data_IF_205046584606
#
_entry.id   IF_205046584606
#
_cell.length_a   1.000
_cell.length_b   1.000
_cell.length_c   1.000
_cell.angle_alpha   90.00
_cell.angle_beta   90.00
_cell.angle_gamma   90.00
#
_symmetry.space_group_name_H-M   'P 1'
#
loop_
_entity.id
_entity.type
_entity.pdbx_description
1 polymer ?
#
# COMPACT_ATOMS: atom_id res chain seq x y z
N UNK A 1 -11.72 10.68 -37.15
CA UNK A 1 -11.58 9.09 -37.25
C UNK A 1 -11.49 9.08 -35.50
N UNK A 2 -12.87 8.55 -34.73
CA UNK A 2 -12.51 8.38 -33.83
C UNK A 2 -12.37 7.14 -33.08
N UNK A 3 -11.43 6.53 -31.93
CA UNK A 3 -11.77 5.44 -31.67
C UNK A 3 -12.13 5.29 -30.10
N UNK A 4 -12.80 4.81 -29.67
CA UNK A 4 -13.48 3.84 -28.82
C UNK A 4 -12.21 3.54 -28.04
N UNK A 5 -12.60 2.25 -27.00
CA UNK A 5 -13.36 2.74 -25.76
C UNK A 5 -12.72 1.89 -25.08
N UNK A 6 -12.81 2.27 -22.90
CA UNK A 6 -12.58 1.37 -22.41
C UNK A 6 -13.69 1.65 -21.27
N UNK A 7 -14.55 0.80 -20.70
CA UNK A 7 -15.39 0.90 -20.15
C UNK A 7 -14.94 -0.67 -19.13
N UNK A 8 -14.97 -0.68 -17.77
CA UNK A 8 -14.44 -1.58 -17.26
C UNK A 8 -15.98 -2.30 -16.63
N UNK A 9 -16.68 -3.79 -16.92
CA UNK A 9 -17.54 -3.94 -16.01
C UNK A 9 -17.08 -5.21 -15.41
N UNK A 10 -17.29 -5.20 -14.07
CA UNK A 10 -17.28 -7.09 -14.20
C UNK A 10 -18.03 -7.37 -14.00
N UNK A 11 -18.13 -8.11 -15.11
CA UNK A 11 -19.54 -8.87 -15.01
C UNK A 11 -18.73 -11.05 -15.00
N UNK A 12 -19.67 -11.15 -13.69
CA UNK A 12 -19.09 -13.00 -13.88
C UNK A 12 -19.70 -13.78 -14.83
N UNK A 13 -18.95 -14.69 -15.57
CA UNK A 13 -19.39 -15.48 -16.70
C UNK A 13 -19.55 -16.68 -16.00
N UNK A 14 -20.88 -17.21 -16.12
CA UNK A 14 -21.17 -18.89 -15.86
C UNK A 14 -21.84 -19.44 -17.42
N UNK A 15 -21.65 -20.53 -18.06
CA UNK A 15 -22.17 -21.23 -18.68
C UNK A 15 -22.74 -22.02 -18.24
N UNK A 16 -24.07 -21.84 -18.08
CA UNK A 16 -24.90 -23.27 -18.07
C UNK A 16 -26.49 -23.10 -18.48
N UNK A 17 -27.48 -23.65 -19.42
CA UNK A 17 -28.55 -23.74 -19.02
C UNK A 17 -29.61 -23.10 -19.52
N UNK A 18 -30.61 -23.12 -20.59
CA UNK A 18 -31.45 -22.51 -20.92
C UNK A 18 -32.67 -22.61 -20.15
N UNK A 19 -33.39 -21.64 -19.20
CA UNK A 19 -34.80 -21.22 -18.84
C UNK A 19 -34.67 -19.86 -18.31
N UNK A 20 -35.28 -18.94 -18.98
CA UNK A 20 -36.07 -17.91 -19.26
C UNK A 20 -37.02 -17.69 -18.17
N UNK A 21 -36.01 -17.02 -16.78
CA UNK A 21 -37.25 -16.39 -15.77
C UNK A 21 -36.91 -14.68 -15.47
N UNK A 22 -38.15 -14.48 -15.35
CA UNK A 22 -38.49 -12.79 -15.11
C UNK A 22 -37.46 -12.00 -13.85
N UNK A 23 -37.11 -10.90 -13.97
CA UNK A 23 -36.89 -10.13 -12.97
C UNK A 23 -37.70 -9.79 -11.62
N UNK A 24 -37.78 -9.75 -10.93
CA UNK A 24 -39.03 -9.16 -9.92
C UNK A 24 -37.79 -9.71 -8.27
N UNK A 25 -37.62 -8.61 -7.72
CA UNK A 25 -36.87 -8.31 -6.41
C UNK A 25 -35.28 -7.72 -6.47
N UNK A 26 -35.31 -6.95 -6.42
CA UNK A 26 -33.84 -6.17 -6.22
C UNK A 26 -33.56 -6.47 -4.78
N UNK A 27 -32.72 -7.40 -4.08
CA UNK A 27 -32.50 -7.95 -2.77
C UNK A 27 -31.17 -6.54 -2.66
N UNK A 28 -30.90 -6.03 -1.35
CA UNK A 28 -29.83 -4.97 -1.26
C UNK A 28 -28.97 -5.71 -0.78
N UNK A 29 -27.74 -6.05 -1.16
CA UNK A 29 -26.73 -6.97 -0.79
C UNK A 29 -25.86 -5.68 0.45
N UNK A 30 -25.99 -5.93 1.22
CA UNK A 30 -25.42 -5.31 2.64
C UNK A 30 -25.01 -6.40 3.32
N UNK A 31 -23.15 -6.57 2.71
CA UNK A 31 -22.07 -7.18 3.23
C UNK A 31 -20.97 -6.53 3.58
N UNK A 32 -21.17 -5.63 4.47
CA UNK A 32 -20.35 -5.29 5.22
C UNK A 32 -19.62 -6.29 6.39
N UNK A 33 -18.38 -6.99 6.26
CA UNK A 33 -17.84 -8.03 7.07
C UNK A 33 -16.98 -7.39 7.63
N UNK A 34 -17.57 -6.44 8.94
CA UNK A 34 -16.41 -5.62 9.74
C UNK A 34 -15.55 -6.53 10.12
N UNK A 35 -14.07 -7.15 9.49
CA UNK A 35 -13.35 -7.72 10.30
C UNK A 35 -13.13 -7.17 11.61
N UNK A 36 -13.21 -8.17 12.80
CA UNK A 36 -13.15 -7.64 14.21
C UNK A 36 -11.61 -7.05 14.75
N UNK A 37 -11.68 -6.03 15.27
CA UNK A 37 -10.49 -5.24 15.44
C UNK A 37 -10.15 -5.89 16.41
N UNK A 38 -8.97 -6.60 16.88
CA UNK A 38 -8.31 -6.71 18.38
C UNK A 38 -7.38 -5.79 18.05
N UNK A 39 -7.14 -4.92 19.19
CA UNK A 39 -6.57 -4.10 19.27
C UNK A 39 -4.99 -4.26 20.49
N UNK A 40 -3.81 -4.43 19.61
CA UNK A 40 -2.95 -4.33 20.43
C UNK A 40 -1.12 -4.57 20.10
N UNK A 41 -1.12 -3.46 20.13
CA UNK A 41 0.63 -2.88 20.30
C UNK A 41 1.41 -4.18 20.84
N UNK A 42 1.78 -5.75 20.67
CA UNK A 42 2.74 -5.80 21.41
C UNK A 42 4.03 -6.33 20.76
N UNK A 43 5.26 -5.82 20.22
CA UNK A 43 6.60 -6.02 19.68
C UNK A 43 7.27 -6.33 21.54
N UNK A 44 6.59 -7.06 21.92
CA UNK A 44 7.30 -7.97 23.09
C UNK A 44 8.38 -8.75 22.45
N UNK A 45 9.68 -8.03 22.75
CA UNK A 45 11.32 -8.43 22.73
C UNK A 45 11.10 -8.97 24.39
N UNK A 46 11.18 -10.76 24.78
CA UNK A 46 11.55 -11.56 25.25
C UNK A 46 13.41 -11.17 25.67
N UNK A 47 13.70 -10.48 26.20
CA UNK A 47 15.21 -10.47 26.77
C UNK A 47 14.76 -10.42 28.49
N UNK A 48 15.12 -11.76 29.23
CA UNK A 48 15.33 -11.64 30.36
C UNK A 48 16.70 -10.62 30.94
N UNK A 49 16.32 -9.91 32.28
CA UNK A 49 17.36 -8.68 32.28
C UNK A 49 18.45 -9.39 33.45
N UNK A 50 18.99 -9.34 33.88
CA UNK A 50 19.05 -8.43 34.90
C UNK A 50 20.03 -6.96 34.93
N UNK A 51 19.62 -5.74 36.01
CA UNK A 51 20.18 -5.08 36.80
C UNK A 51 21.36 -3.80 36.37
N UNK A 52 20.88 -2.53 36.09
CA UNK A 52 21.32 -1.68 36.62
C UNK A 52 21.94 -0.63 35.70
N UNK A 53 21.29 0.85 35.75
CA UNK A 53 21.51 1.96 35.41
C UNK A 53 20.61 2.85 34.91
N UNK A 54 20.50 3.78 35.53
CA UNK A 54 19.24 5.22 35.12
C UNK A 54 19.93 5.66 33.85
N UNK A 55 18.84 5.54 32.64
CA UNK A 55 19.42 6.14 31.42
C UNK A 55 17.93 7.17 31.46
N UNK A 56 17.88 8.53 31.38
CA UNK A 56 16.91 9.08 31.01
C UNK A 56 16.19 8.84 29.37
N UNK A 57 15.04 8.53 30.06
CA UNK A 57 14.54 8.03 28.95
C UNK A 57 14.38 9.32 27.62
N UNK A 58 15.18 8.96 26.61
CA UNK A 58 15.12 10.00 25.19
C UNK A 58 13.84 9.07 24.39
N UNK A 59 12.61 9.62 24.38
CA UNK A 59 11.36 8.50 23.93
C UNK A 59 11.78 9.31 22.37
N UNK A 60 12.06 8.09 21.58
CA UNK A 60 11.92 8.36 19.73
C UNK A 60 10.44 8.69 19.87
N UNK A 61 10.25 10.15 19.23
CA UNK A 61 9.28 10.46 18.98
C UNK A 61 9.00 9.98 17.40
N UNK A 62 8.28 8.50 17.60
CA UNK A 62 8.04 8.30 16.17
C UNK A 62 6.44 8.63 15.43
N UNK A 63 7.17 9.94 14.71
CA UNK A 63 6.04 11.12 14.19
C UNK A 63 4.93 9.78 13.80
N UNK A 64 3.71 9.75 14.41
CA UNK A 64 2.52 9.21 13.93
C UNK A 64 2.49 10.65 12.80
N UNK A 65 2.63 9.50 11.89
CA UNK A 65 1.40 10.25 10.46
C UNK A 65 -0.09 10.50 10.87
N UNK A 66 -0.34 11.26 11.01
CA UNK A 66 -1.61 12.17 11.60
C UNK A 66 -2.34 10.85 10.44
N UNK A 67 -3.53 9.78 11.43
CA UNK A 67 -4.57 9.25 11.10
C UNK A 67 -5.13 10.72 10.45
N UNK A 68 -6.25 10.67 8.95
CA UNK A 68 -7.12 11.56 8.38
C UNK A 68 -8.18 10.46 8.19
N UNK A 69 -9.66 11.24 9.27
CA UNK A 69 -10.63 10.91 8.29
C UNK A 69 -11.06 10.10 7.25
N UNK A 70 -11.61 9.05 7.14
CA UNK A 70 -11.56 8.63 5.61
C UNK A 70 -13.31 8.32 5.53
N UNK A 71 -13.56 8.43 4.47
CA UNK A 71 -14.95 8.45 3.52
C UNK A 71 -14.98 8.56 1.95
N UNK A 72 -15.53 6.95 1.46
CA UNK A 72 -15.70 7.51 -0.22
C UNK A 72 -16.65 8.80 -0.66
N UNK A 73 -16.78 9.36 0.01
CA UNK A 73 -17.27 10.90 -0.09
C UNK A 73 -16.36 11.90 -0.27
N UNK A 74 -15.88 11.58 1.66
CA UNK A 74 -14.41 12.45 1.14
C UNK A 74 -13.62 12.62 0.40
N UNK A 75 -13.24 11.35 -0.04
CA UNK A 75 -12.26 10.79 -1.09
C UNK A 75 -13.46 11.67 -2.43
N UNK A 76 -14.10 11.30 -2.57
CA UNK A 76 -15.10 11.77 -3.93
C UNK A 76 -14.66 13.58 -4.01
N UNK A 77 -15.06 14.04 -2.88
CA UNK A 77 -15.21 15.54 -2.45
C UNK A 77 -13.75 16.29 -3.26
N UNK A 78 -12.65 14.82 -2.22
CA UNK A 78 -11.34 15.53 -2.99
C UNK A 78 -10.46 15.87 -4.34
N UNK A 79 -11.43 14.78 -5.04
CA UNK A 79 -11.04 14.30 -6.19
C UNK A 79 -11.62 15.27 -7.19
N UNK A 80 -13.07 15.42 -6.89
CA UNK A 80 -13.87 16.90 -7.56
C UNK A 80 -12.90 18.41 -7.54
N UNK A 81 -12.51 18.28 -5.79
CA UNK A 81 -11.79 19.71 -6.05
C UNK A 81 -10.57 19.96 -7.02
N UNK A 82 -9.76 18.38 -6.71
CA UNK A 82 -8.40 18.30 -8.02
C UNK A 82 -8.70 18.40 -9.02
N UNK A 83 -9.95 18.12 -9.71
CA UNK A 83 -10.17 18.12 -10.91
C UNK A 83 -10.97 19.41 -11.44
N UNK A 84 -11.00 20.17 -10.56
CA UNK A 84 -11.27 22.07 -10.87
C UNK A 84 -10.35 22.50 -11.16
N UNK A 85 -9.34 21.85 -10.88
CA UNK A 85 -8.32 23.38 -10.60
C UNK A 85 -7.05 22.73 -12.15
N UNK A 86 -6.42 23.78 -12.63
CA UNK A 86 -5.66 23.02 -13.58
C UNK A 86 -4.70 22.58 -12.99
N UNK A 87 -4.33 21.56 -13.78
CA UNK A 87 -3.56 20.37 -13.35
C UNK A 87 -2.00 20.91 -13.09
N UNK A 88 -1.50 20.22 -12.09
CA UNK A 88 -0.29 20.52 -11.48
C UNK A 88 0.93 19.61 -11.33
N UNK A 89 2.24 19.19 -12.00
CA UNK A 89 3.16 18.11 -12.27
C UNK A 89 3.27 17.80 -10.77
N UNK A 90 3.43 16.50 -10.31
CA UNK A 90 3.68 16.13 -8.82
C UNK A 90 5.24 16.26 -9.18
N UNK A 91 5.84 16.79 -7.86
CA UNK A 91 6.94 16.91 -7.38
C UNK A 91 7.53 15.54 -7.34
N UNK A 92 9.04 15.28 -7.98
CA UNK A 92 9.75 14.60 -8.11
C UNK A 92 11.22 14.30 -7.50
N UNK A 93 10.74 13.79 -6.62
CA UNK A 93 11.50 14.10 -5.01
C UNK A 93 12.34 13.18 -5.11
N UNK A 94 12.41 12.06 -5.65
CA UNK A 94 13.59 10.65 -5.44
C UNK A 94 15.19 11.24 -5.75
N UNK A 95 15.72 10.80 -5.25
CA UNK A 95 17.04 10.87 -5.12
C UNK A 95 18.17 10.25 -6.45
N UNK A 96 18.82 10.62 -6.90
CA UNK A 96 19.37 10.69 -8.25
C UNK A 96 20.35 9.71 -7.75
N UNK A 97 20.39 8.94 -7.29
CA UNK A 97 20.73 7.38 -6.91
C UNK A 97 19.92 6.54 -7.43
N UNK A 98 18.47 6.69 -7.14
CA UNK A 98 16.94 5.90 -7.16
C UNK A 98 16.73 5.89 -8.57
N UNK A 99 17.16 7.79 -8.90
CA UNK A 99 16.68 7.71 -10.33
C UNK A 99 17.51 6.80 -11.71
N UNK A 100 18.89 6.86 -10.97
CA UNK A 100 19.90 6.58 -12.03
C UNK A 100 20.08 5.09 -11.70
N UNK A 101 19.54 4.45 -11.35
CA UNK A 101 19.39 2.63 -11.25
C UNK A 101 19.31 2.10 -12.87
N UNK A 102 20.43 1.59 -13.17
CA UNK A 102 19.86 0.45 -14.01
C UNK A 102 19.10 -0.19 -14.71
N UNK A 103 19.02 -1.24 -14.98
CA UNK A 103 18.05 -2.55 -15.37
C UNK A 103 18.36 -3.15 -14.36
N UNK A 104 19.47 -3.75 -14.45
CA UNK A 104 20.08 -4.83 -13.32
C UNK A 104 20.32 -4.15 -12.15
N UNK A 105 20.54 -3.49 -11.88
CA UNK A 105 20.38 -2.86 -10.40
C UNK A 105 19.13 -3.16 -9.74
N UNK A 106 17.96 -2.13 -10.25
CA UNK A 106 16.53 -2.30 -10.16
C UNK A 106 16.15 -3.56 -10.04
N UNK A 107 16.12 -4.41 -11.21
CA UNK A 107 16.17 -5.84 -10.83
C UNK A 107 16.49 -6.59 -9.47
N UNK A 108 18.09 -6.47 -9.37
CA UNK A 108 18.44 -6.77 -7.72
C UNK A 108 17.24 -6.64 -6.71
N UNK A 109 17.08 -5.13 -6.93
CA UNK A 109 16.06 -5.15 -5.64
C UNK A 109 14.52 -5.95 -5.25
N UNK A 110 14.37 -6.55 -4.59
CA UNK A 110 13.48 -7.76 -4.49
C UNK A 110 12.78 -7.31 -3.18
N UNK A 111 11.55 -6.90 -2.99
CA UNK A 111 10.30 -7.61 -1.69
C UNK A 111 10.70 -8.45 -1.35
N UNK A 112 11.13 -8.16 0.40
CA UNK A 112 10.63 -9.72 1.26
C UNK A 112 9.55 -9.76 1.59
N UNK A 113 9.04 -10.75 1.24
CA UNK A 113 7.37 -11.60 0.74
C UNK A 113 6.98 -11.83 1.56
N UNK A 114 7.85 -12.15 2.82
CA UNK A 114 7.48 -12.24 4.38
C UNK A 114 6.96 -10.88 5.23
N UNK A 115 7.53 -9.56 4.88
CA UNK A 115 7.31 -8.47 4.89
C UNK A 115 6.22 -8.08 4.79
N UNK A 116 5.16 -8.39 3.63
CA UNK A 116 4.04 -7.83 3.10
C UNK A 116 3.15 -7.70 4.08
N UNK A 117 2.65 -6.11 3.88
CA UNK A 117 1.05 -5.77 4.38
C UNK A 117 0.71 -7.23 4.60
N UNK A 118 -0.10 -7.25 6.02
CA UNK A 118 -0.79 -8.29 6.66
C UNK A 118 -0.65 -9.93 6.03
N UNK A 119 0.71 -10.23 5.77
CA UNK A 119 1.22 -11.44 5.92
C UNK A 119 1.26 -12.01 7.35
N UNK A 120 1.35 -11.31 8.04
CA UNK A 120 2.07 -12.18 9.31
C UNK A 120 0.77 -12.55 10.23
N UNK A 121 -0.33 -11.51 10.19
CA UNK A 121 -1.66 -11.83 10.52
C UNK A 121 -2.64 -12.96 9.56
N UNK A 122 -1.63 -13.50 8.26
CA UNK A 122 -3.08 -14.61 7.44
C UNK A 122 -3.96 -14.30 7.29
N UNK A 123 -3.50 -12.99 6.97
CA UNK A 123 -4.78 -12.62 5.95
C UNK A 123 -5.22 -13.29 4.65
N UNK A 124 -6.56 -13.53 3.83
CA UNK A 124 -6.83 -13.95 2.56
C UNK A 124 -6.14 -13.31 1.44
N UNK A 125 -5.77 -12.08 1.69
CA UNK A 125 -4.33 -11.41 1.13
C UNK A 125 -3.14 -10.86 1.79
N UNK A 126 -2.07 -10.38 1.40
CA UNK A 126 -1.34 -9.73 1.48
C UNK A 126 -0.86 -8.34 0.74
N UNK A 127 -0.07 -7.77 1.02
CA UNK A 127 0.35 -6.63 0.17
C UNK A 127 1.57 -6.17 0.23
N UNK A 128 2.45 -6.49 -0.96
CA UNK A 128 3.47 -5.91 -1.66
C UNK A 128 3.60 -4.34 -2.60
N UNK A 129 5.01 -4.31 -2.09
CA UNK A 129 5.08 -2.97 -2.56
C UNK A 129 6.21 -2.69 -3.36
N UNK A 130 6.44 -1.89 -4.58
CA UNK A 130 6.94 -1.76 -5.57
C UNK A 130 8.16 -0.70 -5.58
N UNK A 131 9.27 -1.19 -5.26
CA UNK A 131 10.28 0.07 -4.87
C UNK A 131 10.89 1.07 -6.38
N UNK A 132 10.75 2.13 -5.80
CA UNK A 132 10.92 3.18 -7.27
C UNK A 132 12.52 3.10 -7.91
N UNK A 133 12.88 3.86 -9.07
CA UNK A 133 13.76 3.65 -9.81
C UNK A 133 13.64 2.76 -11.04
N UNK A 134 14.57 3.21 -11.55
CA UNK A 134 15.32 2.85 -13.65
C UNK A 134 13.60 3.88 -14.18
N UNK A 135 13.01 3.05 -14.38
CA UNK A 135 11.60 3.66 -15.41
C UNK A 135 10.22 4.26 -13.97
N UNK A 136 10.74 3.27 -13.68
CA UNK A 136 9.09 3.78 -12.34
C UNK A 136 9.74 4.61 -11.28
N UNK A 137 9.98 6.17 -11.73
CA UNK A 137 10.58 7.25 -10.30
C UNK A 137 9.56 7.63 -10.08
N UNK A 138 8.26 7.34 -10.78
CA UNK A 138 6.88 8.30 -10.05
C UNK A 138 6.66 7.78 -8.79
N UNK A 139 6.31 8.34 -7.35
CA UNK A 139 6.00 7.82 -6.55
C UNK A 139 4.42 7.51 -6.47
N UNK A 140 3.51 6.44 -5.43
CA UNK A 140 2.49 7.02 -4.97
C UNK A 140 2.19 6.65 -3.85
N UNK A 141 1.44 7.60 -2.85
CA UNK A 141 1.14 7.99 -1.53
C UNK A 141 0.20 6.38 -1.10
N UNK A 142 0.38 5.80 -0.81
CA UNK A 142 -0.32 4.46 -0.06
C UNK A 142 -1.07 5.04 1.52
N UNK A 143 -1.85 4.64 2.25
CA UNK A 143 -2.77 4.85 3.18
C UNK A 143 -3.19 3.33 3.25
N UNK A 144 -3.30 2.80 4.74
CA UNK A 144 -3.62 2.41 5.17
C UNK A 144 -5.49 2.35 5.68
N UNK A 145 -6.13 2.13 5.90
CA UNK A 145 -7.80 2.73 6.13
C UNK A 145 -8.15 1.46 7.20
N UNK A 146 -8.37 1.77 8.55
CA UNK A 146 -8.67 1.08 9.47
C UNK A 146 -9.24 1.83 10.50
N UNK A 147 -10.73 1.56 10.78
CA UNK A 147 -12.05 1.93 11.41
C UNK A 147 -12.22 3.82 11.10
N UNK A 148 -12.32 3.68 9.57
CA UNK A 148 -12.51 5.05 9.40
C UNK A 148 -11.40 6.23 9.14
N UNK A 149 -10.21 5.59 9.46
CA UNK A 149 -9.15 6.27 9.78
C UNK A 149 -7.87 5.87 8.40
N UNK A 150 -7.86 7.11 7.91
CA UNK A 150 -6.90 6.62 6.62
C UNK A 150 -4.96 7.08 6.99
N UNK A 151 -3.92 5.96 7.42
CA UNK A 151 -2.74 6.01 8.12
C UNK A 151 -2.03 5.98 7.29
N UNK A 152 -1.19 7.19 6.62
CA UNK A 152 -0.38 7.09 5.77
C UNK A 152 0.94 6.20 5.92
N UNK A 153 1.42 5.22 5.00
CA UNK A 153 2.35 4.18 4.87
C UNK A 153 3.14 4.89 4.33
N UNK A 154 4.68 5.01 5.31
CA UNK A 154 5.96 5.52 5.00
C UNK A 154 6.39 4.72 4.34
N UNK A 155 7.57 4.94 3.66
CA UNK A 155 8.27 4.20 2.72
C UNK A 155 9.65 3.38 3.23
N UNK A 156 9.45 2.01 3.63
CA UNK A 156 10.53 1.13 4.25
C UNK A 156 11.12 0.39 3.91
N UNK A 157 12.32 1.20 3.79
CA UNK A 157 13.46 0.20 3.18
C UNK A 157 14.14 -1.12 3.77
N UNK A 158 13.83 -1.40 4.70
CA UNK A 158 13.76 -3.19 5.28
C UNK A 158 12.46 -3.94 4.36
N UNK A 159 11.83 -3.47 4.07
CA UNK A 159 11.34 -4.25 3.24
C UNK A 159 11.46 -4.85 1.74
N UNK A 160 12.79 -4.45 1.60
CA UNK A 160 13.42 -4.75 0.54
C UNK A 160 15.09 -5.47 0.68
N UNK A 161 14.79 -6.13 -0.36
CA UNK A 161 16.55 -7.08 -0.05
C UNK A 161 17.24 -6.09 -1.55
N UNK A 162 18.12 -5.39 -1.77
CA UNK A 162 18.78 -4.26 -2.52
C UNK A 162 19.80 -5.34 -2.93
N UNK A 163 20.13 -6.57 -2.48
CA UNK A 163 21.13 -7.26 -3.40
C UNK A 163 22.50 -7.06 -3.14
N UNK A 164 23.03 -6.84 -4.40
CA UNK A 164 24.52 -6.03 -4.18
C UNK A 164 24.63 -4.67 -4.51
N UNK A 165 23.43 -4.43 -4.30
CA UNK A 165 23.73 -2.47 -4.14
C UNK A 165 24.28 -1.86 -2.96
N UNK A 166 25.10 -1.11 -2.87
CA UNK A 166 25.65 -0.29 -2.12
C UNK A 166 24.91 0.90 -2.29
N UNK A 167 24.11 1.05 -1.12
CA UNK A 167 23.64 2.65 -1.11
C UNK A 167 23.97 3.13 -0.33
N UNK A 168 24.51 4.89 -1.35
CA UNK A 168 25.83 4.92 -0.67
C UNK A 168 24.96 6.31 0.69
N UNK A 169 26.16 5.92 2.12
CA UNK A 169 25.56 6.71 2.80
C UNK A 169 25.30 8.69 2.81
N UNK A 170 23.96 8.95 3.16
CA UNK A 170 23.37 9.90 3.24
C UNK A 170 22.08 9.86 2.19
N UNK A 171 22.33 9.16 1.50
CA UNK A 171 20.82 9.20 0.37
C UNK A 171 19.94 9.21 0.63
N UNK A 172 18.46 9.71 0.72
CA UNK A 172 17.54 9.87 1.31
C UNK A 172 16.66 9.06 0.54
N UNK A 173 15.69 8.21 1.75
CA UNK A 173 15.10 7.33 1.04
C UNK A 173 13.89 7.84 0.05
N UNK A 174 13.03 6.71 -0.61
CA UNK A 174 11.97 7.19 -1.81
C UNK A 174 10.93 7.93 -0.67
N UNK A 175 10.10 8.98 -0.85
CA UNK A 175 9.16 9.64 -0.54
C UNK A 175 7.91 8.89 -0.61
N UNK A 176 7.88 7.74 -1.36
CA UNK A 176 7.23 7.07 -1.05
C UNK A 176 7.51 5.76 -2.30
N UNK A 177 6.56 4.58 -2.32
CA UNK A 177 6.39 3.60 -2.90
C UNK A 177 6.46 3.69 -4.97
N UNK A 178 6.76 3.22 -5.62
CA UNK A 178 6.32 3.17 -7.29
C UNK A 178 5.16 2.73 -7.18
N UNK A 179 4.33 1.56 -6.17
CA UNK A 179 2.86 0.62 -6.70
C UNK A 179 3.02 -0.07 -5.45
N UNK A 180 1.92 -0.92 -5.92
CA UNK A 180 1.80 -2.01 -4.49
C UNK A 180 1.34 -3.08 -5.76
N UNK A 181 0.79 -4.78 -5.25
CA UNK A 181 0.07 -5.37 -5.52
C UNK A 181 -0.57 -6.38 -4.43
N UNK A 182 -1.69 -6.57 -4.43
CA UNK A 182 -2.22 -7.61 -3.67
C UNK A 182 -1.84 -9.15 -3.82
N UNK A 183 -1.42 -10.22 -3.43
CA UNK A 183 -1.48 -11.49 -3.64
C UNK A 183 -2.26 -12.23 -2.33
N UNK A 184 -3.02 -13.55 -3.06
CA UNK A 184 -4.04 -14.19 -2.27
C UNK A 184 -3.85 -16.02 -3.48
N UNK A 185 -3.95 -16.64 -2.39
CA UNK A 185 -3.45 -17.78 -2.98
C UNK A 185 -4.69 -18.27 -3.79
N UNK A 186 -4.72 -18.03 -4.98
CA UNK A 186 -6.18 -17.96 -5.92
C UNK A 186 -5.95 -19.86 -7.08
N UNK A 187 -4.81 -20.07 -6.66
CA UNK A 187 -4.22 -21.38 -7.29
C UNK A 187 -3.65 -21.82 -6.34
N UNK A 188 -4.36 -23.52 -6.80
CA UNK A 188 -3.03 -24.35 -5.44
C UNK A 188 -2.29 -25.57 -6.83
#
# INVERSE_FOLDING_TARGET
MPQSNAVFLAGTMHIAGNRRLRFDKVLPWHIYRVIPYDSFHKRMIRRTTPLFASIALLAPSTGSALAEEFSFDILCAKARKMAAEPYSVPKQDLADFWKNLSYDQHRDIRFNMESGQWYAEKAPFSVDFFHPGWTAKKTVKIHEVIGGQAQFLTFDQSLFNYGKQVVPAGTPPPPGYAGWRARTHLNS
#
